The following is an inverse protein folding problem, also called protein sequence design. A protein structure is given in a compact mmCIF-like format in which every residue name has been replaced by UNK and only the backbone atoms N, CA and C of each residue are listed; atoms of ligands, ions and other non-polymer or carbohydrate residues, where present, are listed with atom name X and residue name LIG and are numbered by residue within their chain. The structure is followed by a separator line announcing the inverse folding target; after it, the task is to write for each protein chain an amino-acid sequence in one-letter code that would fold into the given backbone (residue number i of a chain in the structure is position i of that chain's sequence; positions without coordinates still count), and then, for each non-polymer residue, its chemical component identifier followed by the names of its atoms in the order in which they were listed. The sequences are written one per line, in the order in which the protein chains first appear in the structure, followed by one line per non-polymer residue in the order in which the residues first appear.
data_IF_987592827249
#
_entry.id   IF_987592827249
#
_cell.length_a   1.000
_cell.length_b   1.000
_cell.length_c   1.000
_cell.angle_alpha   90.00
_cell.angle_beta   90.00
_cell.angle_gamma   90.00
#
_symmetry.space_group_name_H-M   'P 1'
#
loop_
_entity.id
_entity.type
_entity.pdbx_description
1 polymer ?
#
# COMPACT_ATOMS: atom_id res chain seq x y z
N UNK A 1 11.54 -20.66 -17.04
CA UNK A 1 11.93 -19.33 -15.82
C UNK A 1 11.86 -19.94 -14.00
N UNK A 2 12.57 -19.40 -13.57
CA UNK A 2 12.49 -20.70 -11.86
C UNK A 2 10.87 -19.80 -10.72
N UNK A 3 10.27 -18.36 -11.41
CA UNK A 3 9.66 -18.14 -10.62
C UNK A 3 8.35 -17.53 -11.46
N UNK A 4 7.24 -17.78 -11.09
CA UNK A 4 5.74 -17.25 -12.07
C UNK A 4 5.14 -16.99 -11.52
N UNK A 5 3.69 -16.48 -11.81
CA UNK A 5 2.67 -15.86 -10.85
C UNK A 5 2.87 -15.27 -9.47
N UNK A 6 4.03 -13.89 -9.59
CA UNK A 6 4.07 -13.59 -8.70
C UNK A 6 3.47 -12.22 -8.49
N UNK A 7 3.01 -12.04 -7.43
CA UNK A 7 2.38 -10.49 -6.89
C UNK A 7 2.91 -9.48 -5.89
N UNK A 8 3.07 -8.21 -6.77
CA UNK A 8 3.34 -7.35 -5.71
C UNK A 8 2.61 -6.59 -5.29
N UNK A 9 2.87 -6.43 -3.59
CA UNK A 9 1.65 -6.30 -2.45
C UNK A 9 1.37 -4.83 -2.43
N UNK A 10 2.17 -3.94 -2.86
CA UNK A 10 1.91 -2.49 -3.14
C UNK A 10 2.77 -1.16 -3.95
N UNK A 11 2.26 -1.53 -4.74
CA UNK A 11 2.48 -0.34 -5.96
C UNK A 11 1.48 0.80 -6.52
N UNK A 12 2.28 1.80 -6.91
CA UNK A 12 1.46 3.21 -7.79
C UNK A 12 1.90 2.80 -9.10
N UNK A 13 1.10 2.14 -9.99
CA UNK A 13 0.98 2.26 -11.59
C UNK A 13 1.46 3.89 -11.98
N UNK A 14 0.03 4.99 -10.83
CA UNK A 14 0.47 6.22 -11.68
C UNK A 14 0.31 6.51 -9.75
N UNK A 15 0.82 8.05 -9.52
CA UNK A 15 1.30 8.42 -8.19
C UNK A 15 1.56 9.76 -8.23
N UNK A 16 0.94 10.99 -7.41
CA UNK A 16 0.86 12.18 -7.80
C UNK A 16 0.85 12.48 -6.17
N UNK A 17 2.39 12.80 -5.43
CA UNK A 17 2.30 13.49 -4.28
C UNK A 17 3.55 14.78 -4.47
N UNK A 18 3.42 15.55 -5.70
CA UNK A 18 4.87 16.30 -6.13
C UNK A 18 3.66 17.52 -5.07
N UNK A 19 2.63 18.31 -5.09
CA UNK A 19 2.19 19.19 -4.81
C UNK A 19 2.37 19.02 -3.12
N UNK A 20 1.54 18.11 -2.69
CA UNK A 20 1.63 18.06 -1.06
C UNK A 20 3.09 17.88 -0.76
N UNK A 21 4.19 17.40 -1.37
CA UNK A 21 5.50 17.33 -1.19
C UNK A 21 6.55 18.24 -1.32
N UNK A 22 5.97 19.66 -2.45
CA UNK A 22 6.20 20.70 -2.99
C UNK A 22 8.01 19.42 -3.70
N UNK A 23 7.52 18.58 -4.14
CA UNK A 23 8.86 18.23 -5.04
C UNK A 23 8.60 17.32 -6.15
N UNK A 24 8.72 17.88 -7.87
CA UNK A 24 8.27 17.36 -8.81
C UNK A 24 8.61 16.08 -9.30
N UNK A 25 9.65 15.67 -8.16
CA UNK A 25 10.08 14.16 -8.31
C UNK A 25 9.36 13.08 -7.91
N UNK A 26 8.05 13.31 -6.86
CA UNK A 26 7.22 12.60 -6.45
C UNK A 26 5.84 12.75 -7.12
N UNK A 27 6.14 12.84 -8.82
CA UNK A 27 5.19 12.59 -9.47
C UNK A 27 5.40 11.73 -10.45
N UNK A 28 4.86 10.35 -10.31
CA UNK A 28 4.88 9.35 -10.96
C UNK A 28 3.97 9.10 -12.04
N UNK A 29 3.94 9.52 -13.68
CA UNK A 29 2.75 9.72 -14.81
C UNK A 29 2.23 8.76 -15.73
N UNK A 30 2.49 7.63 -14.64
CA UNK A 30 1.42 6.41 -14.97
C UNK A 30 2.75 5.78 -15.96
N UNK A 31 2.40 4.79 -17.08
CA UNK A 31 2.54 3.81 -18.06
C UNK A 31 3.76 4.18 -18.67
N UNK A 32 3.78 5.74 -19.05
CA UNK A 32 5.18 6.15 -19.69
C UNK A 32 6.21 6.29 -19.13
N UNK A 33 6.35 6.15 -17.55
CA UNK A 33 6.89 6.56 -17.04
C UNK A 33 7.92 4.85 -16.93
N UNK A 34 6.94 4.24 -16.39
CA UNK A 34 7.23 2.71 -16.05
C UNK A 34 7.70 1.62 -16.98
N UNK A 35 7.31 1.62 -18.57
CA UNK A 35 6.55 0.59 -19.37
C UNK A 35 7.71 -0.40 -19.58
N UNK A 36 9.13 0.06 -19.59
CA UNK A 36 10.32 -0.77 -19.59
C UNK A 36 10.48 -1.47 -18.62
N UNK A 37 10.48 -0.98 -17.48
CA UNK A 37 10.57 -1.63 -16.55
C UNK A 37 9.44 -2.60 -15.94
N UNK A 38 8.37 -2.15 -16.32
CA UNK A 38 7.19 -3.15 -16.00
C UNK A 38 6.99 -4.33 -17.33
N UNK A 39 7.72 -4.29 -18.59
CA UNK A 39 7.94 -5.29 -18.97
C UNK A 39 9.39 -6.15 -18.62
N UNK A 40 10.13 -5.81 -17.82
CA UNK A 40 11.37 -6.68 -17.30
C UNK A 40 10.87 -7.30 -16.33
N UNK A 41 10.28 -6.31 -15.34
CA UNK A 41 9.74 -7.51 -14.25
C UNK A 41 8.42 -8.51 -14.69
N UNK A 42 7.64 -7.98 -15.62
CA UNK A 42 6.98 -9.30 -16.24
C UNK A 42 7.58 -10.37 -16.59
N UNK A 43 8.65 -10.18 -17.57
CA UNK A 43 9.44 -10.93 -17.75
C UNK A 43 10.65 -11.74 -17.11
N UNK A 44 10.37 -11.35 -15.31
CA UNK A 44 11.14 -11.91 -14.28
C UNK A 44 9.95 -12.91 -13.54
N UNK A 45 8.63 -12.99 -14.11
CA UNK A 45 7.57 -13.71 -13.53
C UNK A 45 6.64 -13.04 -12.94
N UNK A 46 6.45 -11.22 -12.77
CA UNK A 46 5.26 -10.91 -12.47
C UNK A 46 4.37 -10.26 -12.64
N UNK A 47 3.23 -11.36 -12.48
CA UNK A 47 1.92 -11.02 -13.37
C UNK A 47 0.59 -9.75 -12.64
N UNK A 48 1.07 -9.63 -11.39
CA UNK A 48 -0.05 -9.25 -11.07
C UNK A 48 0.85 -7.71 -9.77
N UNK A 49 0.30 -7.00 -9.72
CA UNK A 49 0.18 -5.72 -8.64
C UNK A 49 -1.04 -5.32 -8.20
N UNK A 50 -0.68 -5.37 -6.84
CA UNK A 50 -1.84 -4.43 -6.01
C UNK A 50 -1.79 -2.74 -6.32
N UNK A 51 -2.16 -1.69 -6.85
CA UNK A 51 -2.35 -0.56 -7.11
C UNK A 51 -2.70 0.15 -5.39
N UNK A 52 -2.01 0.80 -4.98
CA UNK A 52 -2.17 1.93 -3.65
C UNK A 52 -2.53 2.45 -4.10
N UNK A 53 -2.44 3.45 -5.17
CA UNK A 53 -2.94 4.74 -5.36
C UNK A 53 -4.21 4.98 -5.43
N UNK A 54 -5.09 5.77 -4.40
CA UNK A 54 -6.49 5.71 -4.11
C UNK A 54 -6.73 7.91 -4.42
N UNK A 55 -7.87 8.26 -3.95
CA UNK A 55 -8.69 9.50 -3.55
C UNK A 55 -7.97 10.08 -3.32
N UNK A 56 -7.20 11.49 -4.30
CA UNK A 56 -5.93 12.37 -3.65
C UNK A 56 -4.43 12.00 -3.86
N UNK A 57 -4.70 10.85 -4.49
CA UNK A 57 -3.53 10.41 -4.65
C UNK A 57 -2.73 10.13 -6.00
N UNK A 58 -3.93 10.23 -6.96
CA UNK A 58 -3.64 9.99 -8.44
C UNK A 58 -3.94 8.75 -8.66
N UNK A 59 -5.28 7.99 -8.20
CA UNK A 59 -5.51 6.43 -8.38
C UNK A 59 -5.92 6.73 -10.20
N UNK A 60 -5.46 6.11 -11.03
CA UNK A 60 -6.40 6.27 -12.70
C UNK A 60 -6.21 4.42 -13.07
N UNK A 61 -7.93 3.81 -13.34
CA UNK A 61 -8.05 2.92 -13.34
C UNK A 61 -8.21 2.49 -14.94
N UNK A 62 -7.95 3.83 -15.65
CA UNK A 62 -7.72 3.64 -17.41
C UNK A 62 -6.34 3.26 -17.88
N UNK A 63 -5.00 3.96 -16.74
CA UNK A 63 -3.70 3.59 -16.79
C UNK A 63 -3.40 2.17 -16.65
N UNK A 64 -4.27 1.89 -15.60
CA UNK A 64 -3.99 0.36 -15.00
C UNK A 64 -4.79 -0.79 -16.04
N UNK A 65 -5.92 -0.09 -16.93
CA UNK A 65 -6.09 -1.36 -18.08
C UNK A 65 -5.06 -1.51 -18.91
N UNK A 66 -4.44 -0.33 -19.93
CA UNK A 66 -3.69 0.00 -20.37
C UNK A 66 -2.29 -0.60 -19.94
N UNK A 67 -1.37 -0.96 -18.96
CA UNK A 67 -0.66 -1.64 -18.21
C UNK A 67 -1.22 -3.12 -18.46
N UNK A 68 -2.01 -4.03 -18.34
CA UNK A 68 -2.95 -4.65 -19.09
C UNK A 68 -2.78 -5.40 -20.06
N UNK A 69 -2.96 -4.53 -21.31
CA UNK A 69 -3.09 -5.08 -22.67
C UNK A 69 -1.84 -4.13 -23.03
N UNK A 70 -0.91 -3.87 -23.01
CA UNK A 70 0.62 -3.82 -23.46
C UNK A 70 1.49 -4.42 -23.20
N UNK A 71 1.55 -4.90 -21.78
CA UNK A 71 2.24 -5.56 -20.74
C UNK A 71 2.21 -7.04 -20.38
N UNK A 72 0.31 -7.58 -19.97
CA UNK A 72 0.02 -8.66 -19.19
C UNK A 72 -0.05 -8.77 -17.89
N UNK A 73 0.81 -7.48 -16.93
CA UNK A 73 0.89 -7.39 -15.81
C UNK A 73 -1.11 -6.97 -15.68
N UNK A 74 -1.80 -7.68 -14.81
CA UNK A 74 -2.90 -7.81 -14.12
C UNK A 74 -2.99 -6.91 -12.86
N UNK A 75 -3.61 -5.64 -12.67
CA UNK A 75 -3.26 -4.43 -11.75
C UNK A 75 -5.05 -4.88 -10.79
N UNK A 76 -4.21 -5.22 -9.59
CA UNK A 76 -5.65 -4.99 -8.63
C UNK A 76 -5.87 -3.44 -8.34
N UNK A 77 -7.01 -3.34 -8.30
CA UNK A 77 -7.67 -1.79 -8.24
C UNK A 77 -7.72 -1.42 -6.95
N UNK A 78 -7.81 -0.08 -6.08
CA UNK A 78 -8.27 0.02 -4.99
C UNK A 78 -8.83 0.97 -4.71
N UNK A 79 -9.50 1.53 -3.52
CA UNK A 79 -10.12 2.72 -3.62
C UNK A 79 -9.77 3.04 -2.12
N UNK A 80 -10.60 4.00 -1.49
CA UNK A 80 -10.30 4.83 0.01
C UNK A 80 -9.71 6.13 -0.26
N UNK A 81 -8.84 6.50 0.76
CA UNK A 81 -7.87 7.75 1.12
C UNK A 81 -6.89 7.52 1.81
N UNK A 82 -5.85 8.48 1.50
CA UNK A 82 -4.42 8.69 2.12
C UNK A 82 -4.32 8.61 3.40
N UNK A 83 -3.56 9.49 3.63
CA UNK A 83 -3.38 10.37 4.64
C UNK A 83 -3.21 12.04 4.49
N UNK A 84 -3.10 12.79 5.67
CA UNK A 84 -2.98 14.09 5.61
C UNK A 84 -1.39 14.53 5.18
N UNK A 85 -0.92 15.06 4.49
CA UNK A 85 -2.44 16.45 4.01
C UNK A 85 -2.85 15.56 2.37
N UNK A 86 -2.56 14.91 1.86
CA UNK A 86 -2.55 14.29 0.73
C UNK A 86 -4.04 14.00 0.45
N UNK A 87 -4.97 13.80 1.18
CA UNK A 87 -6.61 13.24 0.92
C UNK A 87 -7.27 15.03 0.43
N UNK A 88 -7.73 14.45 -0.57
CA UNK A 88 -9.28 15.50 -1.02
C UNK A 88 -9.49 16.41 -0.08
N UNK A 89 -9.54 17.38 -0.20
CA UNK A 89 -10.55 18.98 0.78
C UNK A 89 -11.22 18.83 1.70
N UNK A 90 -12.22 17.68 0.56
CA UNK A 90 -13.51 17.27 1.16
C UNK A 90 -13.56 16.17 2.16
N UNK A 91 -12.73 15.48 2.35
CA UNK A 91 -12.62 14.38 3.49
C UNK A 91 -12.67 14.75 4.48
N UNK A 92 -11.95 16.11 4.85
CA UNK A 92 -12.13 17.00 6.16
C UNK A 92 -13.54 17.63 6.79
N UNK A 93 -14.50 17.74 5.77
CA UNK A 93 -16.07 18.12 6.04
C UNK A 93 -17.19 16.76 5.83
N UNK A 94 -16.67 16.05 4.68
CA UNK A 94 -17.42 14.75 4.87
C UNK A 94 -17.54 14.36 6.02
N UNK A 95 -18.98 13.14 6.21
CA UNK A 95 -19.43 12.40 6.82
C UNK A 95 -18.39 10.92 7.07
N UNK A 96 -18.56 10.23 7.81
CA UNK A 96 -17.66 8.48 7.78
C UNK A 96 -18.65 8.34 6.83
N UNK A 97 -20.21 8.10 7.11
CA UNK A 97 -21.20 7.14 6.23
C UNK A 97 -21.11 7.88 4.60
N UNK A 98 -20.80 9.46 4.45
CA UNK A 98 -20.50 9.76 3.21
C UNK A 98 -18.94 8.81 2.24
N UNK A 99 -17.91 8.93 3.19
CA UNK A 99 -16.75 7.80 3.00
C UNK A 99 -16.87 6.72 2.60
N UNK A 100 -17.99 5.95 3.37
CA UNK A 100 -18.30 4.27 3.22
C UNK A 100 -18.76 4.28 1.69
N UNK A 101 -19.88 5.50 1.36
CA UNK A 101 -20.36 5.21 0.33
C UNK A 101 -19.33 5.36 -1.18
N UNK A 102 -18.60 6.26 -0.84
CA UNK A 102 -17.21 6.81 -1.97
C UNK A 102 -16.69 5.21 -2.29
N UNK A 103 -16.28 4.74 -1.33
CA UNK A 103 -15.20 3.31 -1.09
C UNK A 103 -16.39 2.24 -1.64
N UNK A 104 -17.46 1.63 -1.47
CA UNK A 104 -19.02 0.96 -1.82
C UNK A 104 -18.85 0.78 -3.05
N UNK A 105 -19.31 2.46 -3.28
CA UNK A 105 -19.21 2.48 -5.41
C UNK A 105 -18.31 2.51 -5.94
N UNK A 106 -16.89 2.31 -5.52
CA UNK A 106 -15.51 1.98 -6.13
C UNK A 106 -15.07 0.47 -6.31
N UNK A 107 -15.59 -0.73 -5.31
CA UNK A 107 -15.66 -1.21 -5.09
C UNK A 107 -16.78 -2.33 -5.69
N UNK A 108 -18.16 -1.71 -5.77
CA UNK A 108 -19.13 -2.26 -6.66
C UNK A 108 -18.73 -1.90 -8.51
N UNK A 109 -17.97 -1.02 -8.63
CA UNK A 109 -17.57 -1.01 -10.09
C UNK A 109 -15.98 -1.89 -10.07
N UNK A 110 -15.60 -2.42 -9.13
CA UNK A 110 -14.34 -3.41 -9.32
C UNK A 110 -13.07 -3.38 -9.04
N UNK A 111 -13.21 -1.99 -7.97
CA UNK A 111 -11.88 -2.10 -6.71
C UNK A 111 -12.03 -3.41 -5.81
N UNK A 112 -10.69 -4.06 -5.63
CA UNK A 112 -11.09 -5.05 -4.57
C UNK A 112 -10.34 -4.84 -3.16
N UNK A 113 -9.25 -3.82 -3.28
CA UNK A 113 -8.74 -3.26 -2.16
C UNK A 113 -8.94 -2.18 -1.34
N UNK A 114 -9.16 -1.72 -0.27
CA UNK A 114 -9.66 -0.42 0.50
C UNK A 114 -8.24 -0.26 1.11
N UNK A 115 -7.42 0.60 0.35
CA UNK A 115 -5.98 1.54 0.36
C UNK A 115 -5.56 1.91 -0.31
N UNK A 116 -4.16 2.67 -0.05
CA UNK A 116 -3.59 2.59 0.96
C UNK A 116 -4.16 4.08 2.25
N UNK A 117 -4.88 3.55 3.49
CA UNK A 117 -5.50 4.17 4.12
C UNK A 117 -4.32 4.51 5.46
N UNK A 118 -4.16 6.20 5.80
CA UNK A 118 -2.56 6.05 6.55
C UNK A 118 -2.69 6.74 7.58
N UNK A 119 -1.69 6.43 8.52
CA UNK A 119 -1.47 7.40 9.49
C UNK A 119 -0.09 8.29 9.39
N UNK A 120 -0.34 9.39 10.22
CA UNK A 120 0.87 10.04 10.29
C UNK A 120 2.05 9.83 10.53
N UNK A 121 3.37 10.74 10.40
CA UNK A 121 4.23 10.02 11.41
C UNK A 121 4.02 10.48 13.31
N UNK A 122 4.18 9.32 14.01
CA UNK A 122 3.65 9.46 15.44
C UNK A 122 2.25 10.16 16.00
N UNK A 123 1.69 10.16 14.52
CA UNK A 123 0.13 10.73 15.39
C UNK A 123 -1.04 10.47 14.32
N UNK A 124 -2.30 9.84 14.71
CA UNK A 124 -3.23 9.40 13.78
C UNK A 124 -4.17 10.96 14.31
N UNK A 125 -4.33 11.86 12.78
CA UNK A 125 -4.84 12.72 13.12
C UNK A 125 -6.70 12.22 13.08
N UNK A 126 -8.34 13.39 13.35
CA UNK A 126 -8.88 13.19 13.29
C UNK A 126 -9.29 12.18 11.65
N UNK A 127 -8.86 13.36 10.61
CA UNK A 127 -9.54 12.60 9.42
C UNK A 127 -9.10 11.44 9.08
N UNK A 128 -7.86 10.72 9.13
CA UNK A 128 -7.17 10.02 9.01
C UNK A 128 -7.78 8.97 9.86
N UNK A 129 -8.05 9.00 11.30
CA UNK A 129 -9.25 8.12 12.33
C UNK A 129 -10.77 7.95 11.52
N UNK A 130 -11.02 9.15 11.00
CA UNK A 130 -12.51 9.06 10.01
C UNK A 130 -12.20 8.09 9.32
N UNK A 131 -10.95 8.17 8.07
CA UNK A 131 -11.27 7.60 6.82
C UNK A 131 -11.02 5.72 7.45
N UNK A 132 -10.25 5.66 8.31
CA UNK A 132 -10.00 3.60 9.01
C UNK A 132 -10.96 3.70 9.17
N UNK A 133 -12.40 4.38 10.06
CA UNK A 133 -13.86 3.98 10.33
C UNK A 133 -14.64 3.48 9.11
N UNK A 134 -14.34 4.30 8.21
CA UNK A 134 -15.09 3.80 7.39
C UNK A 134 -14.62 2.78 6.25
N UNK A 135 -13.42 3.07 6.57
CA UNK A 135 -12.49 1.47 6.11
C UNK A 135 -13.18 0.17 6.39
N UNK A 136 -13.49 0.29 7.75
CA UNK A 136 -13.91 -1.04 8.65
C UNK A 136 -15.07 -1.10 8.33
N UNK A 137 -15.77 0.07 7.81
CA UNK A 137 -17.73 -0.30 7.96
C UNK A 137 -17.59 -0.79 6.12
N UNK A 138 -17.00 0.09 5.38
CA UNK A 138 -16.54 -0.89 3.69
C UNK A 138 -16.48 -2.31 3.80
N UNK A 139 -15.41 -2.28 4.49
CA UNK A 139 -14.87 -3.90 4.36
C UNK A 139 -15.57 -4.58 5.10
N UNK A 140 -16.47 -4.35 6.50
CA UNK A 140 -17.48 -5.40 6.92
C UNK A 140 -18.23 -5.19 6.34
N UNK A 141 -18.98 -4.97 4.91
CA UNK A 141 -19.71 -5.21 3.62
C UNK A 141 -19.32 -5.81 2.91
N UNK A 142 -18.43 -6.06 2.52
CA UNK A 142 -17.76 -6.28 1.13
C UNK A 142 -17.00 -7.30 1.30
N UNK A 143 -16.28 -7.82 2.35
CA UNK A 143 -15.20 -8.26 2.34
C UNK A 143 -13.95 -7.86 1.54
N UNK A 144 -13.99 -6.77 1.54
CA UNK A 144 -12.54 -6.42 0.60
C UNK A 144 -11.29 -6.40 1.77
N UNK A 145 -10.19 -6.36 1.05
CA UNK A 145 -8.80 -6.49 1.85
C UNK A 145 -8.66 -4.95 2.09
N UNK A 146 -7.88 -4.84 3.43
CA UNK A 146 -7.76 -3.18 4.19
C UNK A 146 -6.01 -3.17 3.53
N UNK A 147 -5.72 -2.54 2.70
CA UNK A 147 -3.82 -1.88 3.17
C UNK A 147 -3.81 -0.74 3.92
N UNK A 148 -3.01 -1.31 5.17
CA UNK A 148 -2.71 0.26 5.43
C UNK A 148 -0.93 1.16 5.37
N UNK A 149 -1.31 2.20 5.43
CA UNK A 149 0.13 2.86 5.33
C UNK A 149 0.57 3.09 6.82
N UNK A 150 1.76 3.19 7.21
CA UNK A 150 2.36 3.74 8.16
C UNK A 150 3.58 4.71 8.16
N UNK A 151 3.27 5.90 8.63
CA UNK A 151 4.56 7.04 8.24
C UNK A 151 5.70 6.60 8.58
N UNK A 152 6.78 6.24 7.87
CA UNK A 152 8.49 5.72 8.92
C UNK A 152 8.10 4.53 9.54
N UNK A 153 6.70 3.79 9.66
CA UNK A 153 6.42 2.76 10.30
C UNK A 153 5.89 2.72 11.96
N UNK A 154 5.84 4.41 11.91
CA UNK A 154 4.99 4.57 13.32
C UNK A 154 4.03 4.26 13.30
N UNK A 155 3.12 3.97 14.54
CA UNK A 155 1.54 3.58 15.21
C UNK A 155 1.12 2.21 14.42
N UNK A 156 2.04 1.30 14.26
CA UNK A 156 1.98 -0.17 13.61
C UNK A 156 0.83 -0.92 14.76
N UNK A 157 1.51 -0.59 16.30
CA UNK A 157 1.00 -1.09 17.30
C UNK A 157 -0.73 -0.65 17.34
N UNK A 158 -0.95 0.78 17.28
CA UNK A 158 -2.40 1.12 17.60
C UNK A 158 -3.23 1.23 16.49
N UNK A 159 -2.76 0.72 15.41
CA UNK A 159 -3.13 0.23 14.07
C UNK A 159 -4.18 -1.38 14.21
N UNK A 160 -3.09 -1.82 14.27
CA UNK A 160 -3.58 -3.39 15.05
C UNK A 160 -4.49 -3.47 16.51
N UNK A 161 -4.24 -2.96 17.40
CA UNK A 161 -5.20 -2.65 18.77
C UNK A 161 -6.51 -1.95 18.06
N UNK A 162 -6.72 -0.77 16.89
CA UNK A 162 -7.54 -0.19 16.38
C UNK A 162 -8.92 -1.55 15.99
N UNK A 163 -7.98 -2.40 14.75
CA UNK A 163 -8.74 -3.37 13.86
C UNK A 163 -9.50 -4.31 14.53
N UNK A 164 -8.26 -5.10 16.20
CA UNK A 164 -9.18 -5.59 16.93
C UNK A 164 -9.88 -5.39 17.56
N UNK A 165 -9.80 -4.29 18.01
CA UNK A 165 -11.32 -3.30 18.86
C UNK A 165 -12.70 -3.29 17.75
N UNK A 166 -12.45 -2.99 16.64
CA UNK A 166 -13.30 -2.73 15.61
C UNK A 166 -13.72 -4.20 15.15
N UNK A 167 -13.18 -5.54 15.69
CA UNK A 167 -13.38 -7.13 15.01
C UNK A 167 -13.27 -7.43 13.65
N UNK A 168 -12.48 -6.80 13.36
CA UNK A 168 -11.81 -6.99 11.83
C UNK A 168 -11.53 -8.24 11.85
N UNK A 169 -11.08 -8.99 10.85
CA UNK A 169 -10.62 -10.40 10.78
C UNK A 169 -9.11 -9.74 10.36
N UNK A 170 -8.05 -10.20 10.98
CA UNK A 170 -6.39 -9.91 10.75
C UNK A 170 -6.52 -10.15 9.55
N UNK A 171 -6.58 -11.25 8.93
CA UNK A 171 -6.01 -11.98 7.82
C UNK A 171 -6.93 -11.15 6.51
N UNK A 172 -7.41 -10.16 7.20
CA UNK A 172 -8.00 -9.34 5.72
C UNK A 172 -7.22 -7.60 5.55
N UNK A 173 -6.46 -7.62 6.61
CA UNK A 173 -5.26 -6.83 6.77
C UNK A 173 -4.47 -6.80 6.54
N UNK A 174 -3.30 -5.92 6.17
CA UNK A 174 -2.37 -5.82 5.38
C UNK A 174 -1.51 -4.57 5.91
N UNK A 175 -0.59 -4.38 6.77
CA UNK A 175 0.01 -2.96 7.06
C UNK A 175 1.45 -2.93 6.56
N UNK A 176 0.79 -1.90 5.99
CA UNK A 176 2.71 -1.43 4.95
C UNK A 176 3.61 -0.94 5.70
N UNK A 177 4.74 -0.79 4.58
CA UNK A 177 5.87 0.09 5.33
C UNK A 177 6.16 -0.22 6.82
N UNK A 178 6.03 -1.31 7.33
CA UNK A 178 6.21 -1.99 8.82
C UNK A 178 7.78 -2.02 8.74
N UNK A 179 8.53 -2.34 7.78
CA UNK A 179 10.12 -2.07 8.38
C UNK A 179 10.74 -1.11 8.37
N UNK A 180 10.34 0.36 8.43
CA UNK A 180 10.91 1.50 8.42
C UNK A 180 10.97 1.59 9.83
N UNK A 181 9.92 0.99 10.05
CA UNK A 181 10.26 1.16 11.95
C UNK A 181 11.39 1.08 12.27
N UNK A 182 12.54 0.14 11.79
CA UNK A 182 13.13 -0.70 12.48
C UNK A 182 13.22 -1.34 13.84
N UNK A 183 11.95 -2.13 13.97
CA UNK A 183 11.17 -2.41 15.67
C UNK A 183 10.76 -3.81 15.04
N UNK A 184 11.57 -4.61 15.25
CA UNK A 184 11.48 -6.50 14.85
C UNK A 184 9.96 -6.62 15.57
N UNK A 185 10.18 -5.74 17.05
CA UNK A 185 8.95 -6.40 18.22
C UNK A 185 7.50 -5.97 17.60
N UNK A 186 7.64 -4.80 16.92
CA UNK A 186 6.31 -4.06 16.53
C UNK A 186 5.51 -5.04 15.44
N UNK A 187 6.79 -5.58 14.51
CA UNK A 187 5.88 -6.74 13.38
C UNK A 187 5.82 -8.09 14.24
N UNK A 188 6.65 -8.16 14.96
CA UNK A 188 5.78 -9.93 15.88
C UNK A 188 4.47 -9.47 16.21
N UNK A 189 4.23 -8.04 17.16
CA UNK A 189 3.30 -8.28 17.56
C UNK A 189 2.07 -7.70 16.42
N UNK A 190 2.19 -7.16 15.36
CA UNK A 190 1.46 -7.36 14.60
C UNK A 190 0.79 -8.80 13.83
N UNK A 191 2.22 -9.56 13.62
CA UNK A 191 1.75 -10.67 13.04
C UNK A 191 1.37 -11.85 14.26
N UNK A 192 1.58 -11.75 15.27
CA UNK A 192 1.31 -13.15 16.25
C UNK A 192 -0.22 -12.79 16.47
N UNK A 193 -1.14 -11.40 16.13
CA UNK A 193 -2.32 -11.30 15.89
C UNK A 193 -2.96 -11.14 14.92
N UNK A 194 -2.22 -12.15 14.19
CA UNK A 194 -2.87 -12.79 12.41
C UNK A 194 -2.79 -11.57 11.68
N UNK A 195 -2.55 -10.48 11.77
CA UNK A 195 -2.57 -9.92 10.71
C UNK A 195 -1.49 -9.88 9.39
N UNK A 196 -1.18 -9.64 8.45
CA UNK A 196 -0.41 -9.81 7.17
C UNK A 196 0.51 -8.13 7.15
N UNK A 197 1.79 -8.19 7.08
CA UNK A 197 2.42 -6.98 7.02
C UNK A 197 3.27 -7.03 5.68
N UNK A 198 3.83 -6.00 5.17
CA UNK A 198 4.92 -5.76 3.90
C UNK A 198 6.18 -5.15 4.02
N UNK A 199 6.66 -5.92 3.43
CA UNK A 199 8.74 -5.45 3.33
C UNK A 199 8.37 -4.91 1.82
N UNK A 200 7.38 -3.91 2.24
CA UNK A 200 7.10 -3.19 0.65
C UNK A 200 8.32 -2.27 0.17
N UNK A 201 9.19 -1.80 1.05
CA UNK A 201 9.90 -0.82 0.78
C UNK A 201 11.50 -1.09 -0.04
N UNK A 202 11.76 -2.42 -0.38
CA UNK A 202 12.54 -3.07 -0.94
C UNK A 202 13.14 -2.09 -2.09
N UNK A 203 14.47 -2.16 -1.70
CA UNK A 203 15.38 -1.05 -2.59
C UNK A 203 15.63 0.37 -2.06
N UNK A 204 14.74 0.92 -1.16
CA UNK A 204 14.93 1.81 -0.49
C UNK A 204 15.84 2.44 0.91
N UNK A 205 17.10 2.04 0.16
CA UNK A 205 18.24 1.88 0.99
C UNK A 205 18.73 2.77 2.22
N UNK A 206 18.37 4.21 1.64
CA UNK A 206 18.25 5.32 2.24
C UNK A 206 17.39 5.57 3.55
N UNK A 207 16.34 5.12 3.48
CA UNK A 207 15.73 4.51 4.77
C UNK A 207 16.31 3.65 5.47
N UNK A 208 16.46 2.55 4.95
CA UNK A 208 16.47 1.26 5.97
C UNK A 208 17.69 0.29 4.67
N UNK A 209 18.67 -0.16 5.23
CA UNK A 209 19.52 -0.94 4.82
C UNK A 209 18.49 -2.29 3.86
N UNK A 210 19.02 -3.09 2.82
CA UNK A 210 17.90 -3.89 2.56
C UNK A 210 18.26 -5.26 3.44
N UNK A 211 19.85 -5.38 3.87
CA UNK A 211 20.43 -6.45 4.94
C UNK A 211 19.50 -6.20 6.18
N UNK A 212 19.37 -5.56 6.77
CA UNK A 212 18.26 -4.98 7.90
C UNK A 212 16.87 -5.96 7.64
N UNK A 213 16.29 -5.23 6.34
CA UNK A 213 15.36 -6.22 5.91
C UNK A 213 15.30 -7.53 5.97
N UNK A 214 16.50 -8.05 5.56
CA UNK A 214 16.40 -9.44 5.19
C UNK A 214 16.67 -10.24 6.28
N UNK A 215 17.38 -9.83 7.09
CA UNK A 215 17.43 -10.16 8.89
C UNK A 215 15.85 -10.60 9.07
N UNK A 216 15.25 -9.13 8.93
CA UNK A 216 14.07 -9.06 9.70
C UNK A 216 12.80 -10.37 8.89
N UNK A 217 12.85 -10.29 7.62
CA UNK A 217 12.28 -11.15 7.35
C UNK A 217 12.75 -12.68 7.32
N UNK A 218 13.78 -13.36 7.68
CA UNK A 218 14.55 -14.54 7.79
C UNK A 218 14.29 -14.60 9.44
N UNK A 219 14.26 -13.82 9.93
CA UNK A 219 14.16 -14.11 11.74
C UNK A 219 12.36 -14.57 11.75
N UNK A 220 11.28 -13.87 10.92
CA UNK A 220 10.25 -14.26 11.07
C UNK A 220 9.73 -15.41 10.51
N UNK A 221 10.74 -15.41 9.18
CA UNK A 221 10.43 -16.95 8.63
C UNK A 221 10.73 -18.13 9.48
N UNK A 222 12.09 -18.11 9.81
CA UNK A 222 12.33 -19.28 11.41
C UNK A 222 11.19 -19.14 12.15
N UNK A 223 10.69 -18.04 12.30
CA UNK A 223 9.46 -17.96 13.52
C UNK A 223 8.33 -18.61 13.18
N UNK A 224 8.25 -19.27 11.95
CA UNK A 224 7.28 -19.86 11.07
C UNK A 224 5.84 -18.79 10.23
N UNK A 225 5.96 -17.54 10.14
CA UNK A 225 5.26 -16.24 9.82
C UNK A 225 5.30 -16.56 8.24
N UNK A 226 6.01 -17.13 7.47
CA UNK A 226 5.87 -16.78 6.20
C UNK A 226 4.55 -16.52 5.13
N UNK A 227 3.50 -17.10 5.71
CA UNK A 227 1.98 -16.64 4.98
C UNK A 227 1.50 -15.60 5.23
N UNK A 228 2.29 -15.13 6.54
CA UNK A 228 1.66 -13.50 6.35
C UNK A 228 2.71 -12.31 6.35
N UNK A 229 3.65 -12.74 5.42
CA UNK A 229 5.07 -11.53 4.69
C UNK A 229 4.55 -11.26 3.33
N UNK A 230 4.57 -10.43 2.98
CA UNK A 230 4.53 -9.81 1.85
C UNK A 230 5.28 -8.87 1.41
N UNK A 231 5.72 -8.65 0.39
CA UNK A 231 6.88 -8.12 -0.34
C UNK A 231 6.22 -7.12 -1.81
N UNK A 232 6.93 -6.03 -1.81
CA UNK A 232 6.98 -4.69 -2.80
C UNK A 232 8.16 -3.81 -2.69
N UNK A 233 8.13 -3.08 -3.62
CA UNK A 233 9.07 -1.87 -3.93
C UNK A 233 8.61 -0.54 -3.66
N UNK A 234 7.17 -0.35 -3.37
CA UNK A 234 6.35 0.76 -3.25
C UNK A 234 7.36 1.80 -4.21
N UNK A 235 7.31 1.88 -5.47
CA UNK A 235 7.81 3.03 -6.44
C UNK A 235 7.19 4.37 -6.87
N UNK A 236 7.35 5.24 -5.65
CA UNK A 236 6.60 6.40 -5.90
C UNK A 236 7.51 7.85 -6.31
N UNK A 237 8.74 7.38 -6.84
CA UNK A 237 9.36 8.83 -7.30
C UNK A 237 10.14 8.51 -8.87
N UNK A 238 10.15 9.12 -9.60
CA UNK A 238 10.98 9.54 -11.00
C UNK A 238 12.10 8.59 -10.41
N UNK A 239 13.11 9.06 -9.42
CA UNK A 239 14.29 8.85 -9.22
C UNK A 239 14.07 7.41 -8.55
N UNK A 240 13.36 6.59 -8.37
CA UNK A 240 12.97 5.16 -7.86
C UNK A 240 13.69 4.22 -9.39
N UNK A 241 12.94 5.18 -10.10
CA UNK A 241 13.34 4.02 -11.63
C UNK A 241 14.33 4.04 -11.89
N UNK A 242 14.77 2.82 -12.12
CA UNK A 242 15.93 2.36 -12.53
C UNK A 242 16.84 2.97 -13.87
N UNK A 243 15.51 3.02 -14.97
CA UNK A 243 16.35 4.67 -15.60
C UNK A 243 16.73 5.97 -15.28
N UNK A 244 16.19 6.00 -14.69
CA UNK A 244 17.17 7.46 -13.38
C UNK A 244 18.05 7.05 -12.45
N UNK A 245 18.63 5.59 -12.43
CA UNK A 245 19.51 5.57 -11.82
C UNK A 245 18.80 4.80 -10.21
N UNK A 246 17.82 4.99 -10.47
CA UNK A 246 16.66 4.07 -8.91
C UNK A 246 17.11 2.47 -9.00
N UNK A 247 16.30 1.16 -8.21
CA UNK A 247 16.18 0.06 -8.06
C UNK A 247 15.15 -0.68 -9.10
#
# INVERSE_FOLDING_TARGET
MKYQNITYSHEHPRIDLSTGKNDPDCLLNGYLDCIDELRDIHAKGVTRWVDCSNHGIGVDWENNKRIFEDVGIEIINSTGFYKTPFMPDYVSTASVEELVQIMLDDLAKGAKVIGEIGTSKNEWTKDEHKVFEAAVIAQKQTNAVIITHTTLGTLIKEQVDFFLEKGVNPKKVIISHVALSNDLNALRYALQKGFNIAFDTIGKTKYLPDETRVEFIKTLVKEGYTRQLLMSMDITRQSHLKKNGGV
#
